data_IF_658064072815
#
_entry.id   IF_658064072815
#
_cell.length_a   1.000
_cell.length_b   1.000
_cell.length_c   1.000
_cell.angle_alpha   90.00
_cell.angle_beta   90.00
_cell.angle_gamma   90.00
#
_symmetry.space_group_name_H-M   'P 1'
#
loop_
_entity.id
_entity.type
_entity.pdbx_description
1 polymer ?
#
# COMPACT_ATOMS: atom_id res chain seq x y z
N UNK A 1 -15.89 -15.53 -0.08
CA UNK A 1 -14.27 -15.35 0.21
C UNK A 1 -13.78 -14.03 0.68
N UNK A 2 -14.67 -13.13 0.56
CA UNK A 2 -14.48 -11.51 1.08
C UNK A 2 -14.02 -11.30 2.78
N UNK A 3 -14.31 -12.55 3.62
CA UNK A 3 -14.81 -11.89 5.13
C UNK A 3 -13.94 -12.79 6.12
N UNK A 4 -13.22 -13.88 5.98
CA UNK A 4 -12.90 -14.97 6.17
C UNK A 4 -11.22 -14.94 5.85
N UNK A 5 -10.42 -14.45 6.46
CA UNK A 5 -9.09 -14.10 6.31
C UNK A 5 -7.97 -15.63 6.20
N UNK A 6 -8.77 -16.58 7.41
CA UNK A 6 -8.44 -17.97 7.37
C UNK A 6 -7.85 -18.60 6.31
N UNK A 7 -9.05 -18.51 5.48
CA UNK A 7 -9.43 -19.06 4.29
C UNK A 7 -7.83 -18.40 3.06
N UNK A 8 -7.17 -17.18 3.47
CA UNK A 8 -6.28 -16.80 2.43
C UNK A 8 -4.95 -17.09 3.09
N UNK A 9 -4.70 -17.22 4.69
CA UNK A 9 -3.54 -17.84 5.07
C UNK A 9 -3.81 -18.44 6.50
N UNK A 10 -3.95 -19.81 6.35
CA UNK A 10 -4.19 -20.47 7.66
C UNK A 10 -3.69 -19.85 8.81
N UNK A 11 -4.49 -20.14 9.50
CA UNK A 11 -4.22 -19.67 10.94
C UNK A 11 -4.00 -18.24 10.93
N UNK A 12 -4.45 -17.12 9.96
CA UNK A 12 -4.60 -16.10 10.97
C UNK A 12 -5.62 -15.43 11.49
N UNK A 13 -5.19 -14.58 12.48
CA UNK A 13 -5.81 -14.44 13.83
C UNK A 13 -5.93 -13.24 13.82
N UNK A 14 -5.82 -12.04 13.27
CA UNK A 14 -5.44 -10.15 13.03
C UNK A 14 -4.55 -10.06 11.97
N UNK A 15 -5.30 -8.55 11.37
CA UNK A 15 -4.83 -8.29 10.16
C UNK A 15 -4.11 -6.88 11.02
N UNK A 16 -3.23 -6.25 10.31
CA UNK A 16 -2.45 -5.08 10.29
C UNK A 16 -2.85 -4.33 9.11
N UNK A 17 -3.60 -3.32 9.45
CA UNK A 17 -4.01 -1.96 8.26
C UNK A 17 -3.22 -0.92 8.41
N UNK A 18 -2.72 -0.29 7.04
CA UNK A 18 -2.04 0.65 6.68
C UNK A 18 -2.21 1.59 5.93
N UNK A 19 -2.02 2.64 6.21
CA UNK A 19 -2.52 4.08 5.03
C UNK A 19 -0.99 4.51 5.22
N UNK A 20 -1.13 5.44 3.70
CA UNK A 20 -0.34 6.37 3.34
C UNK A 20 -0.46 7.40 2.37
N UNK A 21 -0.46 8.57 2.61
CA UNK A 21 -1.07 9.95 1.68
C UNK A 21 -0.46 9.60 0.21
N UNK A 22 -1.45 9.53 -0.42
CA UNK A 22 -0.82 10.17 -1.63
C UNK A 22 -0.87 11.30 -2.54
N UNK A 23 -0.92 12.21 -1.66
CA UNK A 23 -0.62 13.92 -2.03
C UNK A 23 0.81 13.66 -2.29
N UNK A 24 1.16 14.24 -3.85
CA UNK A 24 2.04 14.77 -4.63
C UNK A 24 2.53 16.31 -4.85
N UNK A 25 3.19 15.99 -5.69
CA UNK A 25 3.28 17.90 -6.50
C UNK A 25 1.73 17.76 -7.01
N UNK A 26 1.53 18.53 -6.92
CA UNK A 26 0.40 19.11 -7.67
C UNK A 26 0.94 19.34 -9.66
N UNK A 27 -0.02 18.97 -10.76
CA UNK A 27 0.32 19.05 -11.27
C UNK A 27 0.58 21.12 -12.37
N UNK A 28 0.85 21.12 -13.09
CA UNK A 28 0.89 22.85 -13.87
C UNK A 28 -0.51 22.69 -13.94
N UNK A 29 -1.10 23.93 -13.54
CA UNK A 29 -2.32 24.56 -14.04
C UNK A 29 -2.81 24.64 -15.14
N UNK A 30 -1.58 25.30 -16.06
CA UNK A 30 -1.49 25.49 -17.17
C UNK A 30 -1.64 24.69 -18.19
N UNK A 31 -1.20 23.01 -17.61
CA UNK A 31 -1.27 21.80 -18.74
C UNK A 31 -2.56 22.04 -19.44
N UNK A 32 -2.72 22.15 -20.71
CA UNK A 32 -4.14 21.67 -21.19
C UNK A 32 -4.51 20.32 -21.28
N UNK A 33 -3.56 19.61 -20.91
CA UNK A 33 -4.07 17.99 -20.98
C UNK A 33 -5.45 17.52 -20.32
N UNK A 34 -5.85 16.31 -20.13
CA UNK A 34 -6.97 16.05 -19.55
C UNK A 34 -6.52 16.23 -17.84
N UNK A 35 -7.33 15.01 -16.79
CA UNK A 35 -7.13 15.70 -16.12
C UNK A 35 -6.94 14.14 -14.99
N UNK A 36 -5.75 13.33 -14.36
CA UNK A 36 -5.51 12.72 -13.68
C UNK A 36 -6.28 12.46 -12.28
N UNK A 37 -6.21 11.24 -11.70
CA UNK A 37 -6.48 11.15 -10.02
C UNK A 37 -5.15 11.51 -9.67
N UNK A 38 -5.43 11.88 -8.50
CA UNK A 38 -4.49 12.17 -7.59
C UNK A 38 -3.33 10.88 -7.39
N UNK A 39 -4.34 9.98 -7.04
CA UNK A 39 -3.68 8.50 -6.79
C UNK A 39 -2.60 8.19 -8.06
N UNK A 40 -3.00 8.34 -8.82
CA UNK A 40 -1.85 7.66 -10.09
C UNK A 40 -0.86 8.94 -10.61
N UNK A 41 -0.48 9.83 -9.73
CA UNK A 41 0.77 11.02 -9.49
C UNK A 41 1.89 10.24 -9.19
N UNK A 42 2.67 10.42 -10.02
CA UNK A 42 4.27 10.24 -9.41
C UNK A 42 4.29 8.22 -9.46
N UNK A 43 4.83 8.12 -8.57
CA UNK A 43 4.85 5.89 -8.79
C UNK A 43 3.87 5.40 -8.71
N UNK A 44 3.66 3.99 -9.31
CA UNK A 44 2.94 3.50 -8.94
C UNK A 44 3.04 3.53 -7.67
N UNK A 45 1.78 3.21 -7.06
CA UNK A 45 1.65 3.33 -5.57
C UNK A 45 1.82 1.46 -5.36
N UNK A 46 1.36 0.66 -6.32
CA UNK A 46 1.19 -0.38 -5.87
C UNK A 46 2.99 -1.34 -5.35
N UNK A 47 3.72 -0.89 -5.77
CA UNK A 47 5.03 -0.63 -5.85
C UNK A 47 5.80 -0.31 -4.93
N UNK A 48 5.74 1.06 -4.88
CA UNK A 48 6.00 1.53 -3.45
C UNK A 48 4.95 1.12 -2.06
N UNK A 49 3.91 0.65 -2.17
CA UNK A 49 2.91 -0.34 -0.80
C UNK A 49 3.95 -1.12 -0.76
N UNK A 50 3.84 -2.24 -1.85
CA UNK A 50 4.89 -3.41 -1.42
C UNK A 50 6.01 -3.90 -1.30
N UNK A 51 6.73 -2.54 -1.20
CA UNK A 51 8.19 -2.10 -0.85
C UNK A 51 8.15 -2.16 0.60
N UNK A 52 7.52 -1.33 0.89
CA UNK A 52 6.96 -1.06 2.24
C UNK A 52 6.49 -2.02 3.35
N UNK A 53 5.67 -2.65 2.91
CA UNK A 53 4.58 -3.71 3.42
C UNK A 53 5.98 -4.94 3.63
N UNK A 54 6.54 -5.12 2.40
CA UNK A 54 7.84 -6.26 2.80
C UNK A 54 8.39 -6.03 3.71
N UNK A 55 8.81 -5.05 4.47
CA UNK A 55 10.32 -4.48 4.68
C UNK A 55 9.53 -4.23 6.20
N UNK A 56 8.40 -3.77 6.35
CA UNK A 56 7.30 -3.68 7.43
C UNK A 56 6.93 -5.83 7.93
N UNK A 57 6.98 -6.60 7.02
CA UNK A 57 6.83 -8.25 7.35
C UNK A 57 8.13 -8.61 7.73
N UNK A 58 9.31 -8.36 6.82
CA UNK A 58 10.73 -8.21 7.71
C UNK A 58 10.75 -8.00 9.11
N UNK A 59 10.84 -6.70 9.12
CA UNK A 59 11.16 -6.43 10.56
C UNK A 59 10.13 -7.30 11.80
N UNK A 60 9.16 -7.38 11.63
CA UNK A 60 8.03 -8.41 12.54
C UNK A 60 8.58 -9.65 13.00
N UNK A 61 8.78 -10.47 11.29
CA UNK A 61 9.41 -11.71 11.42
C UNK A 61 10.65 -11.63 12.37
N UNK A 62 11.73 -10.63 12.18
CA UNK A 62 12.65 -10.72 13.17
C UNK A 62 12.38 -10.43 14.66
N UNK A 63 11.98 -10.08 15.30
CA UNK A 63 10.98 -9.02 16.58
C UNK A 63 10.53 -10.77 16.79
N UNK A 64 9.50 -11.29 16.15
CA UNK A 64 8.85 -12.20 16.82
C UNK A 64 8.89 -13.71 16.77
N UNK A 65 9.97 -13.85 15.45
CA UNK A 65 10.11 -15.06 15.15
C UNK A 65 8.77 -15.84 14.18
N UNK A 66 9.03 -16.20 13.01
CA UNK A 66 7.92 -16.79 11.98
C UNK A 66 7.46 -17.76 12.93
#
# INVERSE_FOLDING_TARGET
LACRPDELLPGARSLVVVGVSYRTQEPDPDDEGGRIARYAWGDDYHDVMKTRLRALGSFLDERVGG
#
